data_IF_716200645455
#
_entry.id   IF_716200645455
#
_cell.length_a   1.000
_cell.length_b   1.000
_cell.length_c   1.000
_cell.angle_alpha   90.00
_cell.angle_beta   90.00
_cell.angle_gamma   90.00
#
_symmetry.space_group_name_H-M   'P 1'
#
loop_
_entity.id
_entity.type
_entity.pdbx_description
1 polymer ?
#
# COMPACT_ATOMS: atom_id res chain seq x y z
N UNK A 1 -0.81 -5.08 0.96
CA UNK A 1 -1.47 -5.98 0.09
C UNK A 1 -2.97 -5.40 -0.22
N UNK A 2 -3.20 -5.22 -1.17
CA UNK A 2 -4.55 -4.89 -2.14
C UNK A 2 -5.12 -6.07 -2.53
N UNK A 3 -6.70 -6.52 -2.10
CA UNK A 3 -7.36 -7.66 -2.46
C UNK A 3 -8.47 -7.05 -3.77
N UNK A 4 -8.41 -7.61 -4.71
CA UNK A 4 -9.99 -7.18 -5.34
C UNK A 4 -11.24 -8.25 -5.76
N UNK A 5 -11.96 -7.70 -5.52
CA UNK A 5 -13.36 -8.51 -5.09
C UNK A 5 -13.86 -9.24 -6.53
N UNK A 6 -13.90 -10.49 -6.35
CA UNK A 6 -14.54 -11.28 -7.86
C UNK A 6 -15.57 -10.59 -8.16
N UNK A 7 -16.49 -10.25 -7.22
CA UNK A 7 -17.58 -9.76 -7.46
C UNK A 7 -18.36 -8.66 -8.19
N UNK A 8 -17.98 -7.59 -7.60
CA UNK A 8 -17.80 -5.74 -7.93
C UNK A 8 -16.55 -5.53 -8.23
N UNK A 9 -15.14 -5.96 -8.37
CA UNK A 9 -13.92 -5.09 -8.87
C UNK A 9 -13.45 -4.19 -7.80
N UNK A 10 -14.04 -4.44 -6.47
CA UNK A 10 -13.76 -3.04 -5.38
C UNK A 10 -12.76 -3.74 -5.05
N UNK A 11 -11.32 -2.84 -4.89
CA UNK A 11 -10.39 -3.01 -4.11
C UNK A 11 -10.64 -3.10 -2.62
N UNK A 12 -10.01 -3.84 -1.83
CA UNK A 12 -9.93 -4.26 -0.56
C UNK A 12 -8.88 -4.31 0.39
N UNK A 13 -8.84 -4.14 1.71
CA UNK A 13 -7.74 -4.75 2.02
C UNK A 13 -8.27 -5.70 3.03
N UNK A 14 -8.21 -7.10 3.09
CA UNK A 14 -8.18 -8.37 4.21
C UNK A 14 -6.57 -8.29 4.45
N UNK A 15 -6.45 -7.99 5.30
CA UNK A 15 -5.22 -8.78 6.46
C UNK A 15 -5.42 -10.00 6.81
N UNK A 16 -4.57 -11.15 6.71
CA UNK A 16 -4.54 -12.26 6.99
C UNK A 16 -5.16 -13.04 8.00
N UNK A 17 -5.24 -11.95 9.50
CA UNK A 17 -5.79 -11.79 10.43
C UNK A 17 -6.90 -11.28 10.60
N UNK A 18 -7.44 -10.48 10.01
CA UNK A 18 -8.71 -9.58 10.11
C UNK A 18 -10.08 -10.33 10.12
N UNK A 19 -10.57 -10.66 11.17
CA UNK A 19 -12.20 -11.35 11.51
C UNK A 19 -13.41 -9.96 11.90
N UNK A 20 -14.41 -9.75 10.71
CA UNK A 20 -15.30 -8.96 11.27
C UNK A 20 -16.41 -9.93 11.59
N UNK A 21 -17.46 -9.08 12.25
CA UNK A 21 -18.26 -9.87 13.34
C UNK A 21 -19.16 -11.16 12.78
N UNK A 22 -19.37 -11.04 11.31
CA UNK A 22 -19.59 -12.17 10.65
C UNK A 22 -18.69 -13.09 9.97
N UNK A 23 -17.79 -13.28 10.69
CA UNK A 23 -16.69 -13.89 10.33
C UNK A 23 -15.10 -13.67 9.85
N UNK A 24 -14.53 -14.73 9.13
CA UNK A 24 -13.21 -13.85 8.60
C UNK A 24 -13.03 -13.67 7.54
N UNK A 25 -12.59 -12.50 7.07
CA UNK A 25 -12.30 -12.04 5.63
C UNK A 25 -12.08 -12.39 4.85
N UNK A 26 -12.88 -12.41 3.79
CA UNK A 26 -12.51 -13.34 2.52
C UNK A 26 -11.26 -12.58 1.53
N UNK A 27 -10.26 -13.07 0.99
CA UNK A 27 -9.27 -13.00 0.08
C UNK A 27 -9.90 -12.89 -1.36
N UNK A 28 -11.35 -13.05 -1.31
CA UNK A 28 -11.90 -13.04 -2.83
C UNK A 28 -13.28 -12.34 -2.68
N UNK A 29 -14.12 -12.00 -1.91
CA UNK A 29 -14.85 -11.50 -1.93
C UNK A 29 -14.62 -9.43 -0.76
N UNK A 30 -15.04 -8.59 -1.21
CA UNK A 30 -14.92 -7.53 -0.12
C UNK A 30 -16.32 -7.98 0.71
N UNK A 31 -16.14 -7.28 2.31
CA UNK A 31 -17.48 -7.12 2.81
C UNK A 31 -18.78 -7.27 2.38
N UNK A 32 -19.05 -6.43 1.60
CA UNK A 32 -20.42 -6.03 1.12
C UNK A 32 -20.88 -7.61 0.25
N UNK A 33 -20.15 -7.92 -0.79
CA UNK A 33 -20.45 -9.29 -1.50
C UNK A 33 -20.22 -10.41 -0.44
N UNK A 34 -19.13 -10.43 0.17
CA UNK A 34 -19.12 -11.53 1.09
C UNK A 34 -20.37 -12.03 2.08
N UNK A 35 -21.21 -10.89 2.61
CA UNK A 35 -22.20 -11.08 3.19
C UNK A 35 -23.19 -11.32 2.06
N UNK A 36 -23.13 -10.80 0.79
CA UNK A 36 -24.73 -11.51 -0.19
C UNK A 36 -24.49 -12.98 -0.48
N UNK A 37 -23.40 -13.38 -0.72
CA UNK A 37 -23.22 -14.57 -0.75
C UNK A 37 -23.34 -15.35 -0.03
N UNK A 38 -23.12 -15.25 1.18
CA UNK A 38 -23.31 -16.17 2.35
C UNK A 38 -24.98 -16.26 2.81
N UNK A 39 -25.94 -15.00 2.56
CA UNK A 39 -27.33 -14.63 2.68
C UNK A 39 -27.83 -16.04 1.62
N UNK A 40 -27.21 -15.69 0.67
CA UNK A 40 -27.10 -17.12 -0.74
C UNK A 40 -26.98 -18.12 -0.61
N UNK A 41 -26.42 -18.30 0.71
CA UNK A 41 -26.24 -19.79 0.78
C UNK A 41 -24.42 -20.46 0.18
N UNK A 42 -24.16 -19.33 -0.36
CA UNK A 42 -23.15 -19.41 -1.14
C UNK A 42 -21.64 -19.83 0.16
N UNK A 43 -20.44 -20.64 0.06
CA UNK A 43 -19.55 -20.67 0.59
C UNK A 43 -18.07 -20.49 0.15
N UNK A 44 -17.26 -19.55 0.60
CA UNK A 44 -15.75 -19.63 -0.12
C UNK A 44 -15.63 -21.48 -0.07
N UNK A 45 -14.56 -21.48 -1.31
CA UNK A 45 -13.89 -22.77 -1.53
C UNK A 45 -12.29 -22.59 -0.63
N UNK A 46 -12.20 -23.13 0.65
CA UNK A 46 -10.66 -23.29 1.19
C UNK A 46 -9.80 -22.91 0.70
N UNK A 47 -9.86 -24.09 -0.77
CA UNK A 47 -8.59 -24.40 -1.58
C UNK A 47 -8.22 -22.97 -1.96
N UNK A 48 -9.23 -22.42 -2.67
CA UNK A 48 -9.79 -21.32 -3.93
C UNK A 48 -8.71 -20.15 -2.59
N UNK A 49 -9.26 -19.82 -1.51
CA UNK A 49 -8.63 -19.02 -0.54
C UNK A 49 -7.55 -18.88 -0.08
N UNK A 50 -6.70 -20.21 0.12
CA UNK A 50 -5.28 -20.50 0.38
C UNK A 50 -4.48 -20.06 -0.62
N UNK A 51 -5.16 -20.57 -2.41
CA UNK A 51 -4.11 -20.09 -3.55
C UNK A 51 -4.13 -18.43 -3.75
N UNK A 52 -5.19 -17.63 -3.45
CA UNK A 52 -5.37 -16.70 -3.41
C UNK A 52 -4.37 -16.12 -2.90
N UNK A 53 -4.38 -16.27 -1.60
CA UNK A 53 -3.83 -15.80 -0.04
C UNK A 53 -2.03 -15.80 -0.87
N UNK A 54 -1.84 -17.00 -1.18
CA UNK A 54 -0.77 -17.82 -1.51
C UNK A 54 -0.12 -16.75 -2.28
N UNK A 55 -0.54 -16.43 -3.87
CA UNK A 55 -0.58 -15.96 -4.59
C UNK A 55 -0.40 -14.11 -4.25
N UNK A 56 -0.88 -13.77 -3.28
CA UNK A 56 -0.99 -12.56 -3.20
C UNK A 56 0.34 -12.01 -2.22
N UNK A 57 0.60 -12.86 -1.37
CA UNK A 57 1.74 -12.58 -0.61
C UNK A 57 3.40 -13.12 -1.61
N UNK A 58 3.28 -14.09 -2.81
CA UNK A 58 4.82 -14.37 -3.84
C UNK A 58 4.53 -12.78 -4.35
N UNK A 59 3.54 -12.37 -4.71
CA UNK A 59 3.34 -11.08 -5.67
C UNK A 59 4.35 -9.97 -4.64
N UNK A 60 3.53 -9.80 -3.63
CA UNK A 60 4.15 -8.74 -2.35
C UNK A 60 5.86 -9.55 -2.48
N UNK A 61 6.32 -10.41 -2.11
CA UNK A 61 7.72 -11.09 -2.00
C UNK A 61 8.57 -10.37 -3.38
N UNK A 62 8.12 -11.02 -4.69
CA UNK A 62 8.54 -10.13 -6.01
C UNK A 62 8.39 -9.14 -5.87
N UNK A 63 7.94 -7.95 -5.63
CA UNK A 63 8.08 -6.90 -5.52
C UNK A 63 9.14 -6.12 -4.61
N UNK A 64 9.28 -6.65 -3.34
CA UNK A 64 10.38 -6.31 -2.36
C UNK A 64 11.72 -6.57 -2.86
N UNK A 65 11.81 -7.63 -3.57
CA UNK A 65 13.27 -8.43 -4.47
C UNK A 65 13.86 -7.46 -5.82
N UNK A 66 12.38 -6.97 -6.56
CA UNK A 66 12.94 -6.04 -7.68
C UNK A 66 13.19 -4.48 -6.70
N UNK A 67 12.89 -3.97 -5.81
CA UNK A 67 13.15 -2.82 -5.01
C UNK A 67 14.79 -2.78 -4.44
N UNK A 68 15.72 -3.59 -4.81
CA UNK A 68 17.06 -3.31 -4.68
C UNK A 68 17.70 -2.45 -6.32
N UNK A 69 17.44 -0.99 -5.63
CA UNK A 69 17.97 0.32 -6.73
C UNK A 69 19.45 -0.21 -6.99
N UNK A 70 19.73 -0.08 -7.97
CA UNK A 70 21.14 -0.46 -8.73
C UNK A 70 21.60 0.73 -7.87
N UNK A 71 22.83 0.30 -6.99
CA UNK A 71 23.71 1.64 -6.10
C UNK A 71 23.96 2.54 -7.33
N UNK A 72 23.26 3.45 -7.24
CA UNK A 72 23.69 4.87 -7.69
C UNK A 72 24.26 4.94 -6.78
N UNK A 73 26.01 5.72 -7.25
CA UNK A 73 26.51 6.35 -6.58
C UNK A 73 25.75 7.69 -6.02
N UNK A 74 26.00 8.16 -5.14
CA UNK A 74 25.28 8.77 -4.70
C UNK A 74 26.14 10.39 -4.96
N UNK A 75 26.34 11.26 -6.19
CA UNK A 75 26.75 11.33 -6.88
C UNK A 75 26.27 13.41 -6.41
N UNK A 76 26.60 13.19 -5.18
CA UNK A 76 26.28 14.78 -4.70
C UNK A 76 27.34 15.51 -5.45
N UNK A 77 26.56 16.88 -5.89
CA UNK A 77 27.44 17.92 -6.31
C UNK A 77 28.38 18.65 -5.42
N UNK A 78 29.85 18.21 -5.87
CA UNK A 78 30.79 18.58 -4.31
C UNK A 78 30.22 20.40 -4.12
N UNK A 79 30.01 19.85 -2.39
CA UNK A 79 29.71 21.41 -2.16
C UNK A 79 30.46 22.47 -2.46
N UNK A 80 30.51 23.79 -3.15
CA UNK A 80 31.41 24.32 -3.03
C UNK A 80 32.08 24.74 -2.08
N UNK A 81 33.26 25.24 -2.02
CA UNK A 81 34.13 25.43 -0.04
C UNK A 81 33.22 26.93 -0.55
N UNK A 82 32.59 26.98 1.54
CA UNK A 82 32.15 28.06 1.81
C UNK A 82 33.55 29.10 2.03
N UNK A 83 33.52 29.61 1.08
CA UNK A 83 34.06 31.14 0.98
C UNK A 83 33.35 32.06 1.55
N UNK A 84 34.36 32.92 2.59
CA UNK A 84 33.82 33.81 3.46
C UNK A 84 32.68 34.64 3.31
N UNK A 85 31.93 34.77 4.31
CA UNK A 85 30.97 35.58 4.69
C UNK A 85 30.46 37.23 3.36
N UNK A 86 29.26 37.09 2.91
CA UNK A 86 28.58 37.81 2.27
C UNK A 86 27.72 38.01 3.56
N UNK A 87 28.12 39.14 4.18
CA UNK A 87 27.00 39.90 5.01
C UNK A 87 26.49 41.18 3.77
N UNK A 88 25.24 41.21 3.50
CA UNK A 88 24.26 42.25 2.75
C UNK A 88 22.90 41.69 2.15
N UNK A 89 21.97 41.73 2.65
CA UNK A 89 21.16 42.01 1.79
C UNK A 89 19.25 42.26 3.08
N UNK A 90 18.30 42.65 2.62
CA UNK A 90 17.34 42.95 3.59
C UNK A 90 15.95 42.46 3.30
N UNK A 91 15.06 42.30 4.31
CA UNK A 91 13.78 42.69 4.41
C UNK A 91 12.87 41.90 3.76
N UNK A 92 12.27 40.59 4.60
CA UNK A 92 10.91 40.44 3.83
C UNK A 92 9.91 40.29 5.28
N UNK A 93 9.19 41.05 5.11
CA UNK A 93 7.98 41.34 5.83
C UNK A 93 7.05 40.09 6.07
N UNK A 94 6.38 39.31 6.79
CA UNK A 94 5.40 38.44 7.08
C UNK A 94 3.67 39.27 7.41
N UNK A 95 3.51 38.97 6.13
CA UNK A 95 1.78 39.35 6.70
C UNK A 95 1.64 38.36 6.85
N UNK A 96 0.14 38.55 8.43
CA UNK A 96 -0.53 37.47 8.42
C UNK A 96 -1.74 37.38 7.44
N UNK A 97 -2.17 36.46 7.63
CA UNK A 97 -3.97 36.29 6.89
C UNK A 97 -4.89 36.43 8.14
N UNK A 98 -6.23 36.96 7.51
CA UNK A 98 -7.14 37.48 8.51
C UNK A 98 -7.78 36.45 7.69
#
# INVERSE_FOLDING_TARGET
MLFECVECGSHYLPPEQMVYPDGPASPLWCTHCQAGQLAAGVHEDPLLARLALAAARSALAGRSADETPPARADVRPSRPPLSRRARSGPGGVRGKLA
#
